data_IF_477564381018
#
_entry.id   IF_477564381018
#
_cell.length_a   1.000
_cell.length_b   1.000
_cell.length_c   1.000
_cell.angle_alpha   90.00
_cell.angle_beta   90.00
_cell.angle_gamma   90.00
#
_symmetry.space_group_name_H-M   'P 1'
#
loop_
_entity.id
_entity.type
_entity.pdbx_description
1 polymer ?
#
# COMPACT_ATOMS: atom_id res chain seq x y z
N UNK A 1 -6.87 23.96 -14.30
CA UNK A 1 -7.26 22.69 -15.24
C UNK A 1 -5.46 22.84 -16.33
N UNK A 2 -5.29 24.19 -16.90
CA UNK A 2 -4.57 23.63 -18.18
C UNK A 2 -3.04 23.57 -17.11
N UNK A 3 -3.00 24.30 -15.90
CA UNK A 3 -1.47 24.31 -14.97
C UNK A 3 -1.54 23.21 -14.90
N UNK A 4 -2.48 22.10 -14.20
CA UNK A 4 -2.41 21.21 -13.34
C UNK A 4 -1.43 20.15 -14.70
N UNK A 5 -1.85 19.82 -16.24
CA UNK A 5 -2.05 19.13 -16.71
C UNK A 5 -0.69 19.72 -17.02
N UNK A 6 0.43 20.81 -17.74
CA UNK A 6 1.69 20.88 -18.00
C UNK A 6 2.10 21.63 -17.43
N UNK A 7 1.78 22.48 -16.16
CA UNK A 7 2.37 23.10 -15.19
C UNK A 7 3.64 22.54 -14.44
N UNK A 8 4.36 23.43 -13.96
CA UNK A 8 5.59 23.13 -12.97
C UNK A 8 4.81 21.86 -11.79
N UNK A 9 5.74 21.56 -11.42
CA UNK A 9 5.88 20.37 -9.97
C UNK A 9 4.90 21.32 -8.92
N UNK A 10 5.19 22.35 -8.80
CA UNK A 10 5.17 22.83 -7.31
C UNK A 10 3.85 23.45 -8.39
N UNK A 11 2.97 23.78 -9.40
CA UNK A 11 1.87 24.05 -9.90
C UNK A 11 0.92 23.14 -9.89
N UNK A 12 1.31 21.85 -10.12
CA UNK A 12 0.78 20.29 -9.77
C UNK A 12 0.48 20.67 -8.11
N UNK A 13 1.68 20.45 -7.39
CA UNK A 13 1.92 20.22 -6.17
C UNK A 13 0.20 21.45 -5.49
N UNK A 14 0.51 22.25 -5.98
CA UNK A 14 -0.55 23.63 -5.21
C UNK A 14 -2.07 23.01 -5.71
N UNK A 15 -2.23 22.91 -7.24
CA UNK A 15 -3.33 22.18 -7.33
C UNK A 15 -4.27 21.23 -6.90
N UNK A 16 -2.89 19.76 -6.39
CA UNK A 16 -3.48 19.17 -5.54
C UNK A 16 -4.07 19.01 -4.71
N UNK A 17 -3.49 20.05 -3.71
CA UNK A 17 -3.56 20.86 -2.43
C UNK A 17 -4.77 21.01 -2.26
N UNK A 18 -4.94 22.15 -2.82
CA UNK A 18 -6.22 22.78 -2.99
C UNK A 18 -7.41 22.06 -3.34
N UNK A 19 -7.07 21.03 -4.15
CA UNK A 19 -8.63 20.11 -4.21
C UNK A 19 -8.17 19.19 -3.16
N UNK A 20 -7.65 18.99 -2.17
CA UNK A 20 -8.26 17.89 -0.78
C UNK A 20 -8.58 19.04 -0.21
N UNK A 21 -7.89 20.03 -0.14
CA UNK A 21 -8.54 21.14 0.92
C UNK A 21 -10.12 21.64 0.26
N UNK A 22 -10.51 21.70 -0.44
CA UNK A 22 -12.28 21.70 -1.05
C UNK A 22 -12.81 20.63 -0.54
N UNK A 23 -12.21 19.20 -0.56
CA UNK A 23 -12.94 17.74 -0.32
C UNK A 23 -12.94 17.45 0.94
N UNK A 24 -11.87 18.18 2.01
CA UNK A 24 -12.26 17.92 3.24
C UNK A 24 -13.42 19.00 3.80
N UNK A 25 -13.40 19.91 3.54
CA UNK A 25 -14.06 20.95 3.68
C UNK A 25 -15.91 20.51 3.76
N UNK A 26 -16.45 20.18 5.07
CA UNK A 26 -17.35 19.87 5.46
C UNK A 26 -19.03 21.25 4.97
N UNK A 27 -18.49 22.18 5.01
CA UNK A 27 -19.18 23.08 4.58
C UNK A 27 -19.58 23.91 3.24
N UNK A 28 -18.70 23.10 2.32
CA UNK A 28 -18.66 23.46 0.71
C UNK A 28 -20.42 23.53 0.58
N UNK A 29 -20.14 23.68 -0.64
CA UNK A 29 -21.20 24.31 -1.53
C UNK A 29 -21.61 23.24 -2.23
N UNK A 30 -22.73 22.64 -3.32
CA UNK A 30 -23.40 21.54 -4.11
C UNK A 30 -22.63 21.83 -4.78
N UNK A 31 -22.53 23.27 -5.80
CA UNK A 31 -21.62 24.24 -6.57
C UNK A 31 -20.02 23.28 -6.55
N UNK A 32 -19.51 23.44 -5.14
CA UNK A 32 -18.54 22.69 -5.50
C UNK A 32 -18.10 21.57 -6.08
N UNK A 33 -19.35 20.19 -5.60
CA UNK A 33 -19.19 19.22 -5.98
C UNK A 33 -19.32 18.90 -7.74
N UNK A 34 -19.26 20.02 -8.51
CA UNK A 34 -19.48 20.01 -9.93
C UNK A 34 -18.05 20.30 -9.99
N UNK A 35 -17.35 21.27 -9.46
CA UNK A 35 -15.94 21.32 -9.87
C UNK A 35 -15.28 20.09 -9.16
N UNK A 36 -15.17 19.61 -8.36
CA UNK A 36 -14.44 18.39 -7.91
C UNK A 36 -14.50 16.95 -8.66
N UNK A 37 -15.87 16.91 -9.23
CA UNK A 37 -15.67 15.61 -10.35
C UNK A 37 -15.15 16.28 -11.43
N UNK A 38 -15.26 17.40 -12.21
CA UNK A 38 -14.64 17.85 -13.11
C UNK A 38 -12.92 17.77 -12.75
N UNK A 39 -12.31 18.18 -11.40
CA UNK A 39 -11.10 18.53 -11.18
C UNK A 39 -10.79 16.81 -11.30
N UNK A 40 -11.37 15.90 -10.69
CA UNK A 40 -10.81 14.53 -10.29
C UNK A 40 -10.17 13.71 -11.30
N UNK A 41 -10.71 13.53 -12.65
CA UNK A 41 -9.28 12.77 -13.50
C UNK A 41 -8.32 13.64 -13.61
N UNK A 42 -8.16 14.64 -13.72
CA UNK A 42 -6.78 15.14 -13.36
C UNK A 42 -5.46 14.98 -12.21
N UNK A 43 -6.53 15.24 -10.84
CA UNK A 43 -5.59 15.09 -9.70
C UNK A 43 -5.40 13.37 -10.17
N UNK A 44 -6.74 12.92 -10.32
CA UNK A 44 -5.96 11.17 -10.08
C UNK A 44 -5.01 10.41 -10.93
N UNK A 45 -4.72 11.54 -12.21
CA UNK A 45 -3.71 11.52 -13.16
C UNK A 45 -2.40 11.50 -12.70
N UNK A 46 -2.20 12.28 -11.67
CA UNK A 46 -0.94 12.42 -11.05
C UNK A 46 -0.22 11.01 -10.48
N UNK A 47 -1.40 10.65 -10.36
CA UNK A 47 -0.56 9.30 -9.26
C UNK A 47 0.60 8.81 -10.51
N UNK A 48 0.39 8.54 -11.45
CA UNK A 48 1.45 7.94 -12.49
C UNK A 48 2.45 9.33 -12.78
N UNK A 49 2.26 10.13 -12.03
CA UNK A 49 3.22 11.41 -12.86
C UNK A 49 4.90 11.14 -12.65
N UNK A 50 5.93 11.33 -13.53
CA UNK A 50 7.24 11.57 -13.31
C UNK A 50 7.64 11.62 -11.82
N UNK A 51 7.26 12.85 -11.22
CA UNK A 51 8.09 13.06 -10.21
C UNK A 51 7.00 12.44 -8.70
N UNK A 52 7.92 11.58 -7.84
CA UNK A 52 7.93 10.64 -6.80
C UNK A 52 6.47 11.57 -6.18
N UNK A 53 7.39 12.93 -5.41
CA UNK A 53 6.15 13.77 -4.81
C UNK A 53 4.93 14.22 -5.41
N UNK A 54 4.32 14.09 -6.35
CA UNK A 54 3.54 14.32 -7.12
C UNK A 54 2.61 13.29 -7.17
N UNK A 55 3.56 12.32 -7.67
CA UNK A 55 2.79 10.96 -7.39
C UNK A 55 1.92 10.45 -5.87
N UNK A 56 2.94 10.89 -4.79
CA UNK A 56 2.40 10.89 -3.51
C UNK A 56 1.09 11.86 -3.19
N UNK A 57 1.69 13.34 -3.47
CA UNK A 57 0.14 13.89 -3.38
C UNK A 57 -1.11 13.27 -4.09
N UNK A 58 -0.87 12.97 -5.62
CA UNK A 58 -1.95 12.34 -5.92
C UNK A 58 -2.84 11.30 -5.65
N UNK A 59 -2.01 10.24 -4.92
CA UNK A 59 -2.33 9.15 -4.14
C UNK A 59 -3.26 9.65 -2.37
N UNK A 60 -2.54 10.86 -2.42
CA UNK A 60 -3.13 11.32 -0.83
C UNK A 60 -4.68 11.98 -1.46
N UNK A 61 -4.55 12.61 -2.10
CA UNK A 61 -6.13 12.86 -3.14
C UNK A 61 -6.92 12.31 -3.15
N UNK A 62 -6.36 10.80 -4.03
CA UNK A 62 -7.10 9.92 -4.08
C UNK A 62 -7.71 9.32 -2.55
N UNK A 63 -7.05 8.80 -1.71
CA UNK A 63 -7.29 8.59 -0.21
C UNK A 63 -8.45 9.29 0.47
N UNK A 64 -8.06 10.63 0.19
CA UNK A 64 -9.10 11.76 0.48
C UNK A 64 -10.68 11.30 -0.28
N UNK A 65 -10.67 11.44 -1.25
CA UNK A 65 -11.69 10.67 -2.32
C UNK A 65 -12.92 9.65 -2.21
N UNK A 66 -11.75 8.30 -1.72
CA UNK A 66 -12.35 7.62 -0.92
C UNK A 66 -13.03 7.66 0.78
N UNK A 67 -12.36 8.83 1.51
CA UNK A 67 -12.86 8.78 2.56
C UNK A 67 -14.34 9.56 2.50
N UNK A 68 -14.26 10.43 1.48
CA UNK A 68 -15.13 11.43 1.46
C UNK A 68 -16.54 11.18 0.63
N UNK A 69 -15.85 10.50 -0.61
CA UNK A 69 -16.88 10.64 -1.51
C UNK A 69 -16.59 9.70 -2.25
N UNK A 70 -16.98 8.39 -1.91
CA UNK A 70 -16.14 6.94 -2.34
C UNK A 70 -17.12 6.75 -3.96
N UNK A 71 -18.47 7.00 -4.05
CA UNK A 71 -18.76 7.06 -5.46
C UNK A 71 -18.39 7.87 -6.68
N UNK A 72 -17.07 8.85 -6.12
CA UNK A 72 -16.64 9.51 -7.21
C UNK A 72 -15.31 8.32 -7.43
N UNK A 73 -15.06 7.46 -7.11
CA UNK A 73 -13.71 6.59 -7.24
C UNK A 73 -14.20 5.19 -8.04
N UNK A 74 -14.89 5.04 -7.21
CA UNK A 74 -16.20 3.61 -8.18
C UNK A 74 -16.02 4.15 -9.69
N UNK A 75 -16.76 4.89 -10.35
CA UNK A 75 -16.80 5.08 -11.85
C UNK A 75 -15.42 5.01 -12.33
N UNK A 76 -14.10 5.39 -11.78
CA UNK A 76 -12.59 6.01 -11.71
C UNK A 76 -11.81 4.92 -11.73
N UNK A 77 -12.17 3.82 -11.36
CA UNK A 77 -11.25 2.21 -10.93
C UNK A 77 -10.66 1.72 -12.01
N UNK A 78 -11.47 1.63 -12.65
CA UNK A 78 -10.70 1.26 -14.47
C UNK A 78 -9.43 1.56 -14.56
N UNK A 79 -9.82 3.16 -14.66
CA UNK A 79 -8.50 4.04 -15.26
C UNK A 79 -7.15 3.99 -14.17
N UNK A 80 -7.94 4.48 -12.84
CA UNK A 80 -6.76 4.19 -11.54
C UNK A 80 -6.24 3.48 -11.27
N UNK A 81 -6.95 2.16 -11.31
CA UNK A 81 -6.42 1.14 -10.50
C UNK A 81 -5.25 0.72 -10.58
N UNK A 82 -4.70 0.21 -12.27
CA UNK A 82 -3.61 -0.31 -12.64
C UNK A 82 -2.31 0.76 -11.93
N UNK A 83 -2.19 2.04 -12.14
CA UNK A 83 -1.77 3.07 -11.79
C UNK A 83 -1.39 3.01 -10.17
N UNK A 84 -2.61 2.86 -9.38
CA UNK A 84 -2.48 2.64 -8.15
C UNK A 84 -1.63 1.62 -7.40
N UNK A 85 -2.56 0.51 -7.99
CA UNK A 85 -1.19 -1.39 -7.88
C UNK A 85 0.12 -0.88 -8.30
N UNK A 86 0.60 -0.47 -9.20
CA UNK A 86 1.66 -0.07 -9.48
C UNK A 86 2.55 0.63 -8.59
N UNK A 87 1.97 1.94 -7.63
CA UNK A 87 2.71 2.16 -6.96
C UNK A 87 3.04 1.40 -5.23
N UNK A 88 2.75 0.10 -5.68
CA UNK A 88 2.73 -0.91 -3.98
C UNK A 88 3.68 -1.28 -4.49
N UNK A 89 4.58 -1.15 -5.55
CA UNK A 89 5.66 -1.59 -5.79
C UNK A 89 7.02 -1.00 -5.49
N UNK A 90 7.94 -1.48 -5.16
CA UNK A 90 9.25 -1.14 -4.82
C UNK A 90 9.67 -0.50 -6.13
N UNK A 91 10.07 1.08 -6.65
CA UNK A 91 10.63 1.51 -7.38
C UNK A 91 12.09 1.74 -7.52
N UNK A 92 13.09 0.52 -7.82
CA UNK A 92 14.41 0.75 -7.45
C UNK A 92 15.11 2.16 -8.33
N UNK A 93 14.69 2.74 -9.08
CA UNK A 93 15.23 3.84 -9.62
C UNK A 93 14.92 4.91 -8.06
N UNK A 94 14.25 5.04 -7.24
CA UNK A 94 14.15 5.82 -6.19
C UNK A 94 15.23 5.25 -4.75
N UNK A 95 16.08 4.20 -4.83
CA UNK A 95 16.72 3.68 -4.26
C UNK A 95 18.31 4.31 -4.03
N UNK A 96 18.62 4.98 -2.83
CA UNK A 96 20.15 5.48 -3.20
C UNK A 96 20.47 5.30 -1.55
N UNK A 97 21.99 5.50 -2.29
CA UNK A 97 23.10 4.92 -0.63
C UNK A 97 23.63 6.49 -0.43
N UNK A 98 23.34 6.67 0.81
CA UNK A 98 23.69 8.16 1.17
C UNK A 98 24.71 7.52 2.49
N UNK A 99 25.96 8.36 2.08
CA UNK A 99 27.44 8.23 3.05
C UNK A 99 26.89 9.00 4.12
N UNK A 100 26.89 8.46 5.32
CA UNK A 100 26.83 9.11 6.89
C UNK A 100 27.99 9.00 7.60
N UNK A 101 29.29 9.34 6.90
CA UNK A 101 30.75 9.35 7.31
C UNK A 101 31.56 7.65 7.04
N UNK A 102 31.90 7.09 7.86
CA UNK A 102 32.22 6.04 7.35
C UNK A 102 31.13 4.63 7.30
N UNK A 103 29.46 4.77 7.31
CA UNK A 103 28.60 4.34 7.24
C UNK A 103 27.53 4.75 5.51
N UNK A 104 27.26 3.51 5.42
CA UNK A 104 26.42 3.88 4.02
C UNK A 104 25.07 3.30 4.37
N UNK A 105 23.95 4.34 4.55
CA UNK A 105 22.38 3.77 4.38
C UNK A 105 21.74 3.98 3.06
N UNK A 106 21.37 2.48 3.05
CA UNK A 106 20.41 2.59 1.99
C UNK A 106 18.89 3.64 2.64
N UNK A 107 18.50 4.51 1.36
CA UNK A 107 17.09 5.25 1.45
C UNK A 107 16.47 5.01 0.31
N UNK A 108 15.50 5.39 0.59
CA UNK A 108 14.01 4.85 -0.16
C UNK A 108 13.04 5.56 -0.57
N UNK A 109 13.31 6.80 -1.52
CA UNK A 109 12.66 8.09 -1.74
C UNK A 109 11.11 7.74 -1.69
N UNK A 110 10.98 6.53 -2.86
CA UNK A 110 9.37 6.37 -2.85
C UNK A 110 8.61 5.41 -1.82
N UNK A 111 9.70 5.02 -0.25
CA UNK A 111 8.75 4.77 0.39
C UNK A 111 7.11 5.31 0.90
N UNK A 112 7.60 6.38 1.08
CA UNK A 112 5.70 7.27 1.51
C UNK A 112 4.85 7.31 0.67
N UNK A 113 5.08 7.47 -0.83
CA UNK A 113 4.38 6.85 -1.80
C UNK A 113 3.78 5.56 -1.67
N UNK A 114 4.65 4.87 -1.64
CA UNK A 114 3.94 3.30 -1.32
C UNK A 114 3.44 3.36 -0.46
N UNK A 115 3.71 3.50 0.97
CA UNK A 115 2.69 3.42 1.78
C UNK A 115 1.42 4.14 1.94
N UNK A 116 1.27 5.60 1.03
CA UNK A 116 -0.12 6.07 0.94
C UNK A 116 -1.08 5.20 -0.31
N UNK A 117 0.11 4.58 -1.07
CA UNK A 117 -0.80 3.78 -1.79
C UNK A 117 -1.48 2.45 -1.18
N UNK A 118 -0.89 1.71 0.02
CA UNK A 118 -1.10 0.11 0.76
C UNK A 118 -2.46 1.19 1.14
N UNK A 119 -2.04 2.06 2.24
CA UNK A 119 -3.61 3.18 2.62
C UNK A 119 -4.19 3.15 2.24
N UNK A 120 -4.74 3.62 0.26
CA UNK A 120 -5.43 3.37 -0.40
C UNK A 120 -6.28 2.03 -1.08
N UNK A 121 -5.67 0.97 -0.93
CA UNK A 121 -5.89 -0.18 -1.38
C UNK A 121 -6.37 -0.71 -0.11
N UNK A 122 -6.51 -0.42 1.17
CA UNK A 122 -6.85 -0.87 2.36
C UNK A 122 -8.35 0.28 2.41
N UNK A 123 -8.54 1.18 1.98
CA UNK A 123 -9.65 2.22 1.96
C UNK A 123 -10.09 1.88 1.09
N UNK A 124 -9.85 1.16 0.18
CA UNK A 124 -11.03 0.70 -0.79
C UNK A 124 -11.23 -0.52 -0.87
N UNK A 125 -10.82 -1.44 -0.13
CA UNK A 125 -11.47 -3.09 0.10
C UNK A 125 -12.26 -2.42 1.24
N UNK A 126 -12.13 -1.77 2.22
CA UNK A 126 -13.27 -1.40 2.95
C UNK A 126 -14.37 -0.56 2.70
N UNK A 127 -14.13 0.38 1.86
CA UNK A 127 -15.45 1.20 1.36
C UNK A 127 -16.13 0.74 0.02
N UNK A 128 -15.41 -0.06 -0.74
CA UNK A 128 -15.60 -0.45 -2.30
C UNK A 128 -15.33 -1.86 -2.74
N UNK A 129 -15.21 -2.42 -1.68
CA UNK A 129 -14.70 -3.98 -2.52
C UNK A 129 -15.32 -4.42 -3.71
N UNK A 130 -16.19 -3.98 -4.05
CA UNK A 130 -16.81 -5.03 -4.90
C UNK A 130 -16.31 -4.12 -6.22
N UNK A 131 -15.33 -2.60 -6.04
CA UNK A 131 -15.02 -2.27 -7.12
C UNK A 131 -13.80 -1.99 -7.38
N UNK A 132 -12.99 -3.17 -6.70
CA UNK A 132 -11.40 -3.28 -6.63
C UNK A 132 -11.34 -4.57 -6.97
N UNK A 133 -10.40 -5.04 -8.12
CA UNK A 133 -9.89 -6.30 -8.87
C UNK A 133 -9.07 -6.67 -7.66
N UNK A 134 -9.96 -8.41 -7.27
CA UNK A 134 -8.99 -9.13 -5.91
C UNK A 134 -7.70 -9.32 -6.77
N UNK A 135 -7.56 -9.82 -7.01
CA UNK A 135 -5.91 -10.39 -7.74
C UNK A 135 -5.02 -9.60 -7.72
N UNK A 136 -5.21 -7.72 -8.29
CA UNK A 136 -4.42 -6.97 -8.18
C UNK A 136 -4.67 -6.51 -6.13
N UNK A 137 -5.43 -6.41 -5.49
CA UNK A 137 -5.19 -6.86 -4.06
C UNK A 137 -4.12 -7.68 -3.90
N UNK A 138 -4.48 -8.60 -3.85
CA UNK A 138 -3.82 -10.18 -3.77
C UNK A 138 -2.35 -10.07 -3.61
N UNK A 139 -1.78 -9.59 -5.28
CA UNK A 139 -0.66 -9.39 -5.41
C UNK A 139 -0.01 -8.55 -4.66
N UNK A 140 -0.71 -7.06 -4.50
CA UNK A 140 -0.18 -6.56 -3.81
C UNK A 140 0.23 -6.58 -2.50
N UNK A 141 -0.72 -7.74 -1.92
CA UNK A 141 -0.51 -8.51 -0.26
C UNK A 141 0.63 -9.14 -0.55
N UNK A 142 1.29 -9.84 -1.54
CA UNK A 142 2.25 -10.33 -1.58
C UNK A 142 3.71 -9.47 -1.60
N UNK A 143 3.83 -8.42 -2.31
CA UNK A 143 4.40 -7.21 -2.67
C UNK A 143 5.13 -6.96 -1.08
N UNK A 144 3.72 -6.29 -0.47
CA UNK A 144 4.05 -5.81 0.79
C UNK A 144 4.09 -6.28 2.33
N UNK A 145 4.34 -7.87 2.09
CA UNK A 145 4.66 -9.13 3.28
C UNK A 145 6.27 -8.93 3.44
N UNK A 146 7.03 -8.45 2.47
CA UNK A 146 8.23 -8.28 2.87
C UNK A 146 8.96 -6.97 2.80
N UNK A 147 8.07 -5.87 2.76
CA UNK A 147 8.46 -4.53 2.55
C UNK A 147 8.50 -4.10 4.13
N UNK A 148 8.75 -2.40 4.48
CA UNK A 148 9.15 -1.99 5.31
C UNK A 148 7.86 -2.13 6.58
N UNK A 149 8.24 -2.32 7.82
CA UNK A 149 7.50 -2.48 8.99
C UNK A 149 6.31 -2.18 8.66
N UNK A 150 6.07 -0.63 8.30
CA UNK A 150 4.70 0.40 8.38
C UNK A 150 3.95 -0.40 7.12
N UNK A 151 4.25 -0.47 6.02
CA UNK A 151 3.99 -1.70 5.03
C UNK A 151 3.14 -2.58 5.37
N UNK A 152 4.21 -3.46 6.38
CA UNK A 152 3.34 -4.53 6.53
C UNK A 152 2.32 -4.82 7.86
N UNK A 153 1.78 -3.28 8.54
CA UNK A 153 0.93 -3.54 9.49
C UNK A 153 -0.38 -2.87 8.26
N UNK A 154 0.03 -2.46 7.46
CA UNK A 154 -1.42 -1.89 6.03
C UNK A 154 -1.67 -3.42 5.62
N UNK A 155 -0.55 -4.21 5.26
CA UNK A 155 -0.98 -5.01 4.45
C UNK A 155 -1.40 -6.59 5.41
N UNK A 156 -1.55 -6.27 6.91
CA UNK A 156 -2.51 -7.00 7.69
C UNK A 156 -3.28 -6.49 8.06
N UNK A 157 -3.70 -5.08 7.96
CA UNK A 157 -5.29 -4.88 7.96
C UNK A 157 -5.86 -5.27 6.61
N UNK A 158 -5.42 -5.01 5.22
CA UNK A 158 -5.79 -5.60 4.32
C UNK A 158 -6.03 -7.22 4.13
N UNK A 159 -5.19 -8.00 4.57
CA UNK A 159 -5.80 -9.43 4.67
C UNK A 159 -7.05 -9.50 5.50
N UNK A 160 -7.19 -8.66 6.82
CA UNK A 160 -8.15 -9.11 7.75
C UNK A 160 -9.77 -8.70 7.03
N UNK A 161 -9.52 -7.24 6.15
CA UNK A 161 -10.72 -6.99 5.74
C UNK A 161 -11.03 -7.75 4.15
N UNK A 162 -10.06 -8.40 4.05
CA UNK A 162 -10.53 -8.88 1.93
C UNK A 162 -10.49 -10.35 2.11
N UNK A 163 -9.72 -10.92 3.26
CA UNK A 163 -9.70 -12.63 3.02
C UNK A 163 -10.97 -13.17 3.35
N UNK A 164 -11.87 -12.45 3.56
CA UNK A 164 -13.11 -13.50 3.65
C UNK A 164 -13.91 -14.12 2.73
N UNK A 165 -13.59 -12.32 1.62
CA UNK A 165 -14.06 -12.29 -0.04
C UNK A 165 -13.11 -13.08 -0.63
N UNK A 166 -12.14 -12.69 -0.37
CA UNK A 166 -10.99 -12.84 -1.49
C UNK A 166 -10.07 -14.68 -1.01
N UNK A 167 -10.53 -15.59 -0.50
CA UNK A 167 -9.91 -16.37 -0.18
C UNK A 167 -9.61 -17.77 -1.15
N UNK A 168 -10.42 -17.57 -2.34
CA UNK A 168 -9.64 -18.38 -3.27
C UNK A 168 -8.20 -17.89 -3.81
N UNK A 169 -8.47 -16.09 -3.96
CA UNK A 169 -7.25 -15.73 -4.90
C UNK A 169 -6.18 -15.81 -3.48
N UNK A 170 -5.82 -15.56 -2.18
CA UNK A 170 -5.30 -16.08 -1.55
C UNK A 170 -4.67 -17.36 -1.46
N UNK A 171 -5.77 -18.25 -1.30
CA UNK A 171 -5.01 -19.59 -1.79
C UNK A 171 -3.86 -19.97 -3.22
N UNK A 172 -4.33 -19.12 -3.77
CA UNK A 172 -3.26 -19.74 -5.20
C UNK A 172 -2.19 -18.81 -4.99
N UNK A 173 -2.19 -17.95 -4.25
CA UNK A 173 -0.52 -17.18 -3.94
C UNK A 173 0.18 -17.85 -2.63
N UNK A 174 -0.31 -18.57 -1.88
CA UNK A 174 -0.16 -18.62 -0.57
C UNK A 174 1.58 -19.58 -0.95
N UNK A 175 2.11 -19.85 -2.01
CA UNK A 175 3.72 -20.19 -1.75
C UNK A 175 4.44 -18.86 -2.10
N UNK A 176 3.97 -17.65 -2.92
CA UNK A 176 4.65 -16.42 -2.97
C UNK A 176 4.53 -15.92 -1.44
N UNK A 177 3.28 -15.41 -0.54
CA UNK A 177 3.39 -15.40 0.91
C UNK A 177 4.01 -15.80 1.37
N UNK A 178 3.92 -17.66 1.59
CA UNK A 178 5.34 -17.92 2.50
C UNK A 178 6.46 -17.67 2.06
N UNK A 179 6.97 -17.59 0.44
CA UNK A 179 8.20 -16.46 0.50
C UNK A 179 8.43 -15.32 0.96
N UNK A 180 7.71 -14.47 0.84
CA UNK A 180 7.68 -13.66 0.87
C UNK A 180 7.81 -12.51 2.73
N UNK A 181 6.85 -14.01 3.00
CA UNK A 181 7.15 -13.61 4.54
C UNK A 181 7.89 -14.48 5.29
N UNK A 182 8.79 -15.58 5.00
CA UNK A 182 10.29 -16.15 5.13
C UNK A 182 11.05 -15.09 4.89
N UNK A 183 11.33 -14.01 4.16
CA UNK A 183 12.34 -13.76 3.79
C UNK A 183 12.17 -11.87 5.01
N UNK A 184 11.28 -12.01 5.26
CA UNK A 184 10.94 -11.23 6.25
C UNK A 184 11.33 -11.55 7.84
N UNK A 185 11.03 -12.87 8.05
CA UNK A 185 11.47 -13.24 9.35
C UNK A 185 13.07 -13.39 9.25
N UNK A 186 13.58 -13.82 8.17
CA UNK A 186 15.53 -13.99 7.90
C UNK A 186 15.95 -12.94 8.22
N UNK A 187 15.34 -11.44 8.06
CA UNK A 187 16.12 -10.23 8.93
C UNK A 187 16.73 -10.17 9.68
N UNK A 188 17.80 -10.39 9.89
CA UNK A 188 18.90 -10.32 11.22
C UNK A 188 19.48 -8.75 11.38
N UNK A 189 19.41 -8.35 13.01
CA UNK A 189 19.64 -7.76 13.30
C UNK A 189 21.19 -7.12 13.32
N UNK A 190 21.64 -6.09 13.13
CA UNK A 190 23.26 -5.76 13.14
C UNK A 190 23.95 -6.02 14.26
N UNK A 191 24.87 -6.96 14.31
CA UNK A 191 25.82 -7.07 15.96
C UNK A 191 25.60 -5.80 16.89
N UNK A 192 25.80 -4.75 16.34
CA UNK A 192 25.85 -3.49 17.33
C UNK A 192 24.65 -2.45 17.26
N UNK A 193 23.02 -2.92 17.07
CA UNK A 193 22.01 -2.45 17.15
C UNK A 193 21.41 -1.52 18.49
N UNK A 194 20.95 -0.77 18.07
CA UNK A 194 20.79 0.19 18.86
C UNK A 194 18.95 0.09 20.01
N UNK A 195 18.84 0.47 20.50
CA UNK A 195 17.62 -0.28 21.27
C UNK A 195 16.49 0.25 20.38
N UNK A 196 16.29 1.05 20.24
CA UNK A 196 15.12 1.63 19.25
C UNK A 196 15.21 0.77 17.64
N UNK A 197 16.07 0.33 17.61
CA UNK A 197 16.44 -0.73 15.85
C UNK A 197 15.98 -1.97 16.63
N UNK A 198 16.23 -2.57 18.15
CA UNK A 198 15.81 -4.20 18.51
C UNK A 198 14.61 -3.59 18.90
N UNK A 199 13.99 -2.73 19.38
CA UNK A 199 12.14 -2.39 19.25
C UNK A 199 11.81 -2.52 18.29
N UNK A 200 12.00 -2.00 16.93
CA UNK A 200 11.63 -1.73 15.34
C UNK A 200 11.59 -3.49 14.97
N UNK A 201 12.70 -3.67 15.24
CA UNK A 201 12.94 -5.77 14.34
C UNK A 201 12.22 -6.32 15.80
N UNK A 202 12.20 -6.75 16.73
CA UNK A 202 10.63 -7.55 17.78
C UNK A 202 9.10 -6.93 16.96
N UNK A 203 8.68 -5.73 16.47
CA UNK A 203 7.61 -5.41 16.13
C UNK A 203 7.59 -5.67 14.65
N UNK A 204 8.39 -5.71 13.94
CA UNK A 204 8.10 -6.07 12.68
C UNK A 204 8.55 -7.79 12.98
N UNK A 205 8.93 -8.98 13.70
CA UNK A 205 8.69 -9.85 13.24
C UNK A 205 7.47 -10.48 14.07
N UNK A 206 6.94 -9.30 14.88
CA UNK A 206 5.73 -9.77 15.77
C UNK A 206 4.73 -9.29 14.36
N UNK A 207 4.63 -8.65 13.82
CA UNK A 207 3.21 -8.25 12.85
C UNK A 207 3.56 -9.29 11.54
N UNK A 208 4.54 -9.47 11.30
CA UNK A 208 5.03 -10.72 10.50
C UNK A 208 4.43 -12.04 10.61
N UNK A 209 4.74 -12.25 11.58
CA UNK A 209 4.20 -13.92 12.04
C UNK A 209 2.08 -13.37 12.29
N UNK A 210 1.96 -12.56 12.88
CA UNK A 210 0.53 -11.64 12.54
C UNK A 210 0.02 -11.70 11.29
N UNK A 211 0.34 -11.66 10.29
CA UNK A 211 0.33 -11.94 8.94
C UNK A 211 0.19 -13.11 8.48
N UNK A 212 1.25 -13.68 8.80
CA UNK A 212 1.24 -15.66 8.95
C UNK A 212 -0.27 -15.82 9.46
N UNK A 213 -0.49 -15.74 10.41
CA UNK A 213 -1.41 -16.52 11.33
C UNK A 213 -2.94 -15.95 10.78
N UNK A 214 -3.07 -14.75 10.35
CA UNK A 214 -3.94 -14.08 9.83
C UNK A 214 -4.64 -14.96 8.32
N UNK A 215 -3.49 -15.59 7.77
CA UNK A 215 -3.66 -16.01 6.09
C UNK A 215 -4.22 -17.38 6.49
N UNK A 216 -4.00 -18.01 7.40
CA UNK A 216 -3.93 -19.30 8.45
C UNK A 216 -5.72 -20.28 7.67
N UNK A 217 -6.79 -19.33 7.84
CA UNK A 217 -8.27 -19.81 7.49
C UNK A 217 -7.67 -20.00 5.55
N UNK A 218 -6.82 -19.56 4.77
CA UNK A 218 -6.60 -19.30 3.33
C UNK A 218 -6.29 -20.45 2.89
N UNK A 219 -5.06 -20.68 3.96
CA UNK A 219 -4.62 -22.39 3.66
C UNK A 219 -5.52 -22.97 4.33
N UNK A 220 -5.91 -23.27 4.88
CA UNK A 220 -7.08 -24.37 4.88
C UNK A 220 -8.57 -24.82 4.35
N UNK A 221 -8.50 -23.44 3.59
CA UNK A 221 -9.67 -23.74 2.31
C UNK A 221 -8.97 -23.92 1.31
N UNK A 222 -7.94 -23.75 0.91
CA UNK A 222 -7.11 -24.11 -0.28
C UNK A 222 -7.61 -25.75 -1.13
N UNK A 223 -8.11 -25.55 -2.35
CA UNK A 223 -8.44 -26.40 -2.94
C UNK A 223 -6.75 -27.72 -3.18
N UNK A 224 -6.04 -27.09 -3.19
CA UNK A 224 -3.97 -27.36 -3.38
C UNK A 224 -3.37 -27.10 -1.92
N UNK A 225 -3.03 -27.78 -1.22
CA UNK A 225 -2.35 -27.42 0.21
C UNK A 225 -1.13 -26.96 -0.20
N UNK A 226 -1.00 -25.82 0.49
CA UNK A 226 0.78 -24.85 0.14
C UNK A 226 1.52 -25.88 1.00
N UNK A 227 2.33 -26.99 0.89
CA UNK A 227 3.70 -27.51 1.57
C UNK A 227 4.53 -26.44 2.27
N UNK A 228 5.00 -24.90 1.61
CA UNK A 228 5.41 -24.33 1.91
C UNK A 228 4.88 -23.32 3.34
N UNK A 229 3.82 -23.08 3.02
CA UNK A 229 3.03 -22.05 3.70
C UNK A 229 2.63 -22.96 5.56
N UNK A 230 2.36 -24.38 5.17
CA UNK A 230 1.97 -25.40 5.99
C UNK A 230 3.25 -25.36 6.94
N UNK A 231 4.53 -25.90 6.29
CA UNK A 231 5.72 -25.74 6.96
C UNK A 231 6.01 -24.57 7.94
N UNK A 232 5.92 -23.39 7.12
CA UNK A 232 6.09 -21.91 7.60
C UNK A 232 5.46 -21.74 8.60
N UNK A 233 3.81 -22.07 8.76
CA UNK A 233 3.23 -21.81 9.69
C UNK A 233 3.61 -22.45 10.95
N UNK A 234 3.96 -24.00 11.03
CA UNK A 234 3.90 -24.82 12.22
C UNK A 234 5.58 -24.83 12.51
N UNK A 235 6.66 -23.87 12.21
CA UNK A 235 7.48 -23.71 12.49
C UNK A 235 7.46 -22.45 13.15
N UNK A 236 6.89 -21.65 13.21
CA UNK A 236 6.14 -20.08 14.20
C UNK A 236 5.99 -20.15 14.82
N UNK A 237 4.56 -21.59 15.11
CA UNK A 237 3.79 -22.01 15.76
C UNK A 237 4.79 -22.61 17.20
N UNK A 238 5.89 -23.15 16.43
CA UNK A 238 6.26 -24.23 17.95
C UNK A 238 7.07 -22.97 18.54
N UNK A 239 7.55 -21.75 18.09
CA UNK A 239 8.23 -20.73 19.09
C UNK A 239 7.85 -19.98 19.70
N UNK A 240 6.75 -19.86 20.26
CA UNK A 240 6.09 -19.37 20.79
C UNK A 240 5.81 -19.77 22.24
#
# INVERSE_FOLDING_TARGET
RAAAADGSADAKAFYITAFRAVLSDKQRSAECDTHVKDALPVVLGSIADAAVEIRRLGLLALFTVIQGKPELVEGAMAAVGPALFQQTAVDESLIRMVSMGPFKKRVDDGLEARKVAFQCVHALVRTLPAAVDGDAVVDSVVRGAADEYEIRLIVLQIVNESLPRLSGAYSERLDALAEAIERALALQLPKKAVRPEIEKHEATLKATRALLAALGPAAKSAPVPSAKFSSLLSSQVKGC
#
